data_IF_660952767747
#
_entry.id   IF_660952767747
#
_cell.length_a   1.000
_cell.length_b   1.000
_cell.length_c   1.000
_cell.angle_alpha   90.00
_cell.angle_beta   90.00
_cell.angle_gamma   90.00
#
_symmetry.space_group_name_H-M   'P 1'
#
loop_
_entity.id
_entity.type
_entity.pdbx_description
1 polymer ?
#
# COMPACT_ATOMS: atom_id res chain seq x y z
N UNK A 1 23.57 7.44 -26.15
CA UNK A 1 24.18 7.07 -25.36
C UNK A 1 24.33 5.32 -24.88
N UNK A 2 24.99 4.76 -24.17
CA UNK A 2 24.61 3.45 -23.77
C UNK A 2 25.00 3.54 -22.02
N UNK A 3 24.44 3.56 -20.78
CA UNK A 3 24.67 3.20 -19.95
C UNK A 3 24.22 2.13 -19.18
N UNK A 4 25.34 1.10 -19.50
CA UNK A 4 25.04 -0.51 -19.12
C UNK A 4 25.36 -0.83 -17.94
N UNK A 5 25.80 -0.04 -17.11
CA UNK A 5 26.63 -0.09 -15.34
C UNK A 5 25.09 0.98 -14.69
N UNK A 6 24.01 1.42 -15.16
CA UNK A 6 23.36 2.07 -14.48
C UNK A 6 22.67 0.82 -13.59
N UNK A 7 22.40 1.40 -12.66
CA UNK A 7 21.08 0.54 -11.51
C UNK A 7 20.63 1.44 -10.86
N UNK A 8 20.79 2.87 -10.91
CA UNK A 8 19.56 3.61 -9.81
C UNK A 8 19.92 4.71 -10.63
N UNK A 9 18.24 5.07 -10.94
CA UNK A 9 17.92 6.41 -11.55
C UNK A 9 16.75 7.22 -11.28
N UNK A 10 17.14 8.18 -10.67
CA UNK A 10 16.44 9.86 -10.03
C UNK A 10 16.18 10.58 -11.06
N UNK A 11 14.84 10.78 -11.35
CA UNK A 11 14.43 12.13 -12.19
C UNK A 11 13.69 13.03 -11.28
N UNK A 12 13.68 14.16 -11.66
CA UNK A 12 11.86 14.80 -11.64
C UNK A 12 11.17 14.37 -12.37
N UNK A 13 9.87 14.11 -12.24
CA UNK A 13 8.76 13.76 -13.38
C UNK A 13 8.64 14.71 -14.25
N UNK A 14 9.48 15.66 -14.66
CA UNK A 14 9.42 16.46 -16.08
C UNK A 14 10.57 16.02 -16.66
N UNK A 15 11.67 15.77 -16.64
CA UNK A 15 12.75 15.04 -16.75
C UNK A 15 12.74 13.67 -17.26
N UNK A 16 11.98 12.37 -16.18
CA UNK A 16 11.51 11.36 -16.86
C UNK A 16 10.93 11.43 -18.26
N UNK A 17 9.68 12.25 -18.04
CA UNK A 17 8.46 12.47 -19.49
C UNK A 17 9.78 12.54 -20.58
N UNK A 18 10.32 13.78 -20.13
CA UNK A 18 11.15 13.71 -22.04
C UNK A 18 12.38 13.09 -21.77
N UNK A 19 13.31 12.69 -20.84
CA UNK A 19 14.34 11.71 -21.22
C UNK A 19 13.47 10.37 -21.79
N UNK A 20 12.67 9.53 -21.01
CA UNK A 20 11.78 8.21 -20.85
C UNK A 20 11.16 7.99 -21.75
N UNK A 21 10.23 8.98 -21.75
CA UNK A 21 8.60 8.44 -22.63
C UNK A 21 9.12 9.19 -24.11
N UNK A 22 9.73 10.28 -24.06
CA UNK A 22 9.64 10.82 -25.52
C UNK A 22 10.52 10.53 -26.00
N UNK A 23 12.22 9.98 -25.46
CA UNK A 23 12.89 9.49 -25.86
C UNK A 23 13.53 8.08 -25.32
N UNK A 24 12.72 7.64 -25.34
CA UNK A 24 12.75 6.32 -24.73
C UNK A 24 13.88 4.92 -25.14
N UNK A 25 14.81 5.10 -26.45
CA UNK A 25 15.48 3.91 -26.90
C UNK A 25 16.49 3.65 -25.78
N UNK A 26 16.95 5.12 -24.85
CA UNK A 26 18.31 4.61 -23.98
C UNK A 26 17.85 3.57 -23.10
N UNK A 27 16.38 3.62 -22.64
CA UNK A 27 16.13 2.47 -21.67
C UNK A 27 16.51 1.33 -21.91
N UNK A 28 16.20 0.34 -22.90
CA UNK A 28 16.74 -0.27 -23.63
C UNK A 28 18.21 -0.70 -23.78
N UNK A 29 19.06 0.05 -23.45
CA UNK A 29 20.41 0.29 -23.12
C UNK A 29 20.80 0.05 -21.34
N UNK A 30 20.00 -0.07 -20.67
CA UNK A 30 20.10 0.38 -19.36
C UNK A 30 19.84 -1.17 -18.07
N UNK A 31 19.66 -2.00 -18.85
CA UNK A 31 19.85 -3.50 -18.80
C UNK A 31 19.49 -3.82 -17.05
N UNK A 32 20.41 -3.13 -16.64
CA UNK A 32 20.82 -3.00 -14.96
C UNK A 32 20.38 -2.29 -14.14
N UNK A 33 19.48 -1.66 -14.61
CA UNK A 33 18.47 -0.57 -14.17
C UNK A 33 17.50 -1.36 -12.57
N UNK A 34 17.84 -1.13 -11.76
CA UNK A 34 16.95 -1.90 -10.99
C UNK A 34 16.39 -1.00 -9.56
N UNK A 35 16.42 0.34 -9.73
CA UNK A 35 15.50 1.17 -8.86
C UNK A 35 15.62 2.41 -9.17
N UNK A 36 14.15 2.67 -9.39
CA UNK A 36 13.97 4.35 -10.02
C UNK A 36 13.47 5.00 -9.36
N UNK A 37 13.20 6.29 -9.03
CA UNK A 37 13.01 7.68 -8.11
C UNK A 37 12.37 8.55 -9.34
N UNK A 38 11.07 8.86 -8.97
CA UNK A 38 10.53 10.06 -9.76
C UNK A 38 10.24 10.96 -8.53
N UNK A 39 10.26 11.86 -8.60
CA UNK A 39 10.68 12.91 -7.97
C UNK A 39 9.55 13.92 -8.48
N UNK A 40 8.68 14.78 -7.06
CA UNK A 40 7.68 15.87 -7.79
C UNK A 40 8.95 16.90 -8.68
N UNK A 41 7.95 16.84 -9.85
CA UNK A 41 8.21 17.88 -10.68
C UNK A 41 7.31 19.47 -10.32
N UNK A 42 8.25 20.78 -10.33
CA UNK A 42 7.42 21.78 -9.68
C UNK A 42 6.59 21.97 -10.49
N UNK A 43 6.22 23.62 -10.90
CA UNK A 43 5.78 23.94 -11.64
C UNK A 43 5.06 22.99 -13.02
N UNK A 44 3.81 22.40 -13.27
CA UNK A 44 3.81 21.58 -14.56
C UNK A 44 2.95 22.26 -14.96
N UNK A 45 4.06 21.97 -16.48
CA UNK A 45 2.92 22.79 -17.68
C UNK A 45 1.81 21.60 -18.62
N UNK A 46 0.96 21.94 -18.93
CA UNK A 46 -0.02 21.02 -19.43
C UNK A 46 0.86 19.64 -20.71
N UNK A 47 1.97 20.88 -21.19
CA UNK A 47 2.57 20.00 -22.11
C UNK A 47 3.66 18.79 -21.45
N UNK A 48 3.62 18.84 -20.00
CA UNK A 48 4.46 17.81 -19.64
C UNK A 48 3.81 16.81 -18.50
N UNK A 49 2.80 16.58 -18.93
CA UNK A 49 1.55 15.67 -18.60
C UNK A 49 2.01 14.05 -19.05
N UNK A 50 1.30 13.29 -18.07
CA UNK A 50 1.96 11.83 -18.79
C UNK A 50 0.60 11.09 -18.14
N UNK A 51 -0.18 9.76 -18.91
CA UNK A 51 -0.70 9.04 -18.60
C UNK A 51 0.47 8.18 -17.66
N UNK A 52 -0.48 7.04 -16.65
CA UNK A 52 -0.14 6.35 -16.00
C UNK A 52 0.28 5.21 -16.89
N UNK A 53 -0.38 4.61 -17.98
CA UNK A 53 -0.57 3.59 -18.88
C UNK A 53 1.00 3.71 -19.16
N UNK A 54 1.33 5.28 -20.42
CA UNK A 54 2.47 5.49 -21.05
C UNK A 54 3.82 4.94 -19.88
N UNK A 55 3.72 5.40 -18.63
CA UNK A 55 4.40 4.96 -17.57
C UNK A 55 5.34 3.81 -17.59
N UNK A 56 3.83 2.99 -16.81
CA UNK A 56 3.96 1.42 -16.71
C UNK A 56 4.31 0.63 -18.28
N UNK A 57 3.88 0.96 -19.54
CA UNK A 57 4.66 0.26 -20.58
C UNK A 57 5.70 0.13 -20.62
N UNK A 58 6.58 1.72 -20.59
CA UNK A 58 7.96 2.15 -20.60
C UNK A 58 8.64 1.17 -19.16
N UNK A 59 8.24 1.14 -18.14
CA UNK A 59 8.84 0.25 -16.95
C UNK A 59 8.82 -1.14 -17.07
N UNK A 60 7.70 -2.06 -18.36
CA UNK A 60 7.06 -3.07 -18.35
C UNK A 60 8.42 -3.34 -19.43
N UNK A 61 9.60 -2.59 -20.02
CA UNK A 61 10.77 -3.01 -20.78
C UNK A 61 11.87 -2.96 -19.87
N UNK A 62 11.76 -3.01 -18.30
CA UNK A 62 12.74 -3.14 -17.42
C UNK A 62 13.20 -4.46 -16.59
N UNK A 63 13.25 -5.24 -17.10
CA UNK A 63 13.71 -6.44 -16.61
C UNK A 63 13.89 -6.86 -15.20
N UNK A 64 14.84 -5.67 -14.85
CA UNK A 64 15.27 -5.92 -13.71
C UNK A 64 14.91 -5.05 -12.11
N UNK A 65 13.81 -4.04 -12.53
CA UNK A 65 13.28 -3.20 -12.10
C UNK A 65 13.02 -4.16 -10.59
N UNK A 66 13.27 -3.92 -9.54
CA UNK A 66 13.48 -4.31 -8.16
C UNK A 66 12.35 -2.91 -7.22
N UNK A 67 12.51 -1.82 -7.60
CA UNK A 67 12.24 -1.16 -6.51
C UNK A 67 11.66 0.18 -7.81
N UNK A 68 10.21 0.66 -7.56
CA UNK A 68 10.21 2.00 -7.89
C UNK A 68 9.47 3.00 -6.61
N UNK A 69 10.05 4.36 -7.09
CA UNK A 69 9.06 5.13 -6.22
C UNK A 69 8.34 6.39 -6.77
N UNK A 70 7.34 6.69 -6.92
CA UNK A 70 6.89 7.72 -7.33
C UNK A 70 6.16 8.96 -6.06
N UNK A 71 6.21 10.26 -6.72
CA UNK A 71 6.16 11.02 -5.91
C UNK A 71 5.73 12.31 -6.33
N UNK A 72 4.31 12.52 -6.10
CA UNK A 72 3.73 13.73 -7.02
C UNK A 72 3.33 14.19 -7.90
N UNK A 73 3.48 13.34 -8.59
CA UNK A 73 3.28 12.74 -10.02
C UNK A 73 1.84 13.58 -10.98
N UNK A 74 1.50 15.05 -11.80
CA UNK A 74 0.40 15.00 -12.07
C UNK A 74 0.20 13.91 -13.48
N UNK A 75 -0.63 12.63 -13.14
CA UNK A 75 -0.86 12.07 -14.27
C UNK A 75 -2.37 12.33 -15.08
N UNK A 76 -2.78 12.48 -16.36
CA UNK A 76 -3.44 12.92 -17.03
C UNK A 76 -4.36 11.48 -16.44
N UNK A 77 -6.03 12.18 -16.04
CA UNK A 77 -6.79 11.31 -16.06
C UNK A 77 -7.02 10.64 -17.22
N UNK A 78 -7.24 9.41 -17.52
CA UNK A 78 -7.34 8.12 -18.34
C UNK A 78 -9.19 7.83 -18.34
N UNK A 79 -9.97 8.08 -19.30
CA UNK A 79 -11.03 8.10 -19.34
C UNK A 79 -11.11 6.29 -19.28
N UNK A 80 -12.47 6.09 -18.84
CA UNK A 80 -12.47 4.38 -17.64
C UNK A 80 -11.97 3.09 -18.49
N UNK A 81 -11.89 3.23 -20.18
CA UNK A 81 -12.12 1.97 -20.84
C UNK A 81 -10.88 1.62 -20.86
N UNK A 82 -9.92 1.78 -21.21
CA UNK A 82 -8.62 0.95 -21.42
C UNK A 82 -8.09 -0.10 -20.64
N UNK A 83 -8.67 -1.29 -20.77
CA UNK A 83 -8.75 -2.38 -19.85
C UNK A 83 -6.91 -2.53 -20.25
N UNK A 84 -5.79 -2.30 -19.39
CA UNK A 84 -4.34 -2.35 -19.38
C UNK A 84 -4.54 -3.73 -19.67
N UNK A 85 -3.96 -4.18 -20.94
CA UNK A 85 -3.43 -5.43 -21.56
C UNK A 85 -1.97 -5.22 -21.36
N UNK A 86 -1.16 -4.98 -20.05
CA UNK A 86 0.24 -5.17 -19.87
C UNK A 86 0.79 -6.71 -19.62
N UNK A 87 1.81 -7.00 -20.14
CA UNK A 87 2.04 -9.04 -20.26
C UNK A 87 2.38 -8.87 -18.66
N UNK A 88 1.25 -10.36 -18.40
CA UNK A 88 0.58 -10.41 -17.31
C UNK A 88 2.04 -11.07 -16.58
N UNK A 89 3.61 -11.46 -17.16
CA UNK A 89 4.61 -11.39 -16.06
C UNK A 89 5.28 -9.95 -15.51
N UNK A 90 4.16 -9.58 -14.27
CA UNK A 90 3.88 -8.41 -13.53
C UNK A 90 5.19 -8.10 -13.02
N UNK A 91 5.16 -7.05 -12.86
CA UNK A 91 6.36 -6.43 -12.10
C UNK A 91 6.25 -6.62 -10.55
N UNK A 92 7.52 -7.98 -9.93
CA UNK A 92 7.48 -7.91 -8.85
C UNK A 92 8.97 -6.91 -8.32
N UNK A 93 8.09 -5.78 -8.41
CA UNK A 93 9.00 -4.44 -7.33
C UNK A 93 8.11 -4.37 -6.38
N UNK A 94 9.41 -3.49 -5.36
CA UNK A 94 9.10 -2.44 -4.24
C UNK A 94 7.93 -1.16 -4.68
N UNK A 95 7.06 -0.64 -4.32
CA UNK A 95 6.41 -0.02 -4.66
C UNK A 95 6.32 1.04 -3.40
N UNK A 96 6.71 2.41 -3.80
CA UNK A 96 6.51 3.83 -3.07
C UNK A 96 5.94 4.89 -3.64
N UNK A 97 4.36 4.91 -3.63
CA UNK A 97 3.46 6.10 -4.14
C UNK A 97 3.10 6.79 -2.76
N UNK A 98 3.32 7.82 -3.12
CA UNK A 98 3.27 9.43 -2.58
C UNK A 98 2.70 10.23 -3.21
N UNK A 99 1.64 10.89 -2.63
CA UNK A 99 0.48 11.61 -3.50
C UNK A 99 -0.08 12.05 -4.71
N UNK A 100 0.17 10.41 -4.86
CA UNK A 100 -1.07 9.89 -6.29
C UNK A 100 -2.48 10.34 -6.17
N UNK A 101 -3.54 10.79 -6.97
CA UNK A 101 -4.42 11.33 -7.44
C UNK A 101 -5.24 10.13 -8.07
N UNK A 102 -6.60 10.35 -8.32
CA UNK A 102 -7.49 9.48 -9.12
C UNK A 102 -7.04 7.85 -9.10
N UNK A 103 -7.13 7.25 -10.05
CA UNK A 103 -6.99 5.89 -10.44
C UNK A 103 -5.15 5.36 -10.36
N UNK A 104 -4.57 6.26 -10.36
CA UNK A 104 -2.90 6.13 -10.38
C UNK A 104 -2.86 5.02 -9.62
N UNK A 105 -3.17 4.65 -8.27
CA UNK A 105 -2.49 3.58 -7.35
C UNK A 105 -3.21 2.93 -7.53
N UNK A 106 -4.69 2.73 -8.07
CA UNK A 106 -5.22 0.91 -8.95
C UNK A 106 -4.31 0.75 -9.82
N UNK A 107 -3.76 1.56 -10.74
CA UNK A 107 -3.21 1.00 -12.23
C UNK A 107 -1.58 0.56 -11.48
N UNK A 108 -1.20 1.16 -10.74
CA UNK A 108 0.54 0.78 -9.78
C UNK A 108 0.45 -0.91 -9.41
N UNK A 109 -0.58 -0.58 -8.77
CA UNK A 109 -0.75 -2.09 -8.10
C UNK A 109 -1.20 -3.07 -8.84
N UNK A 110 -2.43 -2.84 -10.04
CA UNK A 110 -2.17 -3.44 -11.06
C UNK A 110 -1.21 -3.96 -11.58
N UNK A 111 -0.40 -3.34 -12.13
CA UNK A 111 0.96 -3.81 -12.70
C UNK A 111 1.91 -4.25 -12.02
N UNK A 112 1.76 -4.41 -10.46
CA UNK A 112 2.39 -5.11 -9.72
C UNK A 112 1.96 -6.57 -8.78
N UNK A 113 0.80 -6.85 -9.72
CA UNK A 113 -0.05 -7.87 -9.64
C UNK A 113 1.37 -9.46 -9.64
N UNK A 114 2.18 -9.53 -9.01
CA UNK A 114 3.53 -10.34 -7.85
C UNK A 114 4.31 -9.95 -7.15
N UNK A 115 4.43 -11.03 -6.32
CA UNK A 115 5.43 -10.91 -5.14
C UNK A 115 6.29 -9.95 -4.89
N UNK A 116 5.42 -8.65 -4.82
CA UNK A 116 5.87 -7.52 -4.08
C UNK A 116 6.41 -7.65 -2.56
N UNK A 117 7.71 -7.76 -2.25
CA UNK A 117 8.39 -7.50 -1.15
C UNK A 117 7.56 -6.51 -0.28
N UNK A 118 7.63 -5.43 -0.69
CA UNK A 118 7.09 -4.35 0.34
C UNK A 118 6.50 -3.01 -0.80
N UNK A 119 4.94 -2.77 -0.32
CA UNK A 119 4.18 -1.46 -0.81
C UNK A 119 3.69 -0.46 0.17
N UNK A 120 4.43 0.83 -0.01
CA UNK A 120 4.19 2.21 0.91
C UNK A 120 3.63 2.73 0.51
N UNK A 121 2.00 3.38 0.67
CA UNK A 121 1.04 4.21 -0.01
C UNK A 121 1.04 5.47 0.85
N UNK A 122 1.56 6.78 0.34
CA UNK A 122 1.52 8.02 1.29
C UNK A 122 0.69 8.61 0.47
N UNK A 123 -0.46 9.67 1.22
CA UNK A 123 -1.14 10.92 1.27
C UNK A 123 -1.64 10.11 -0.26
N UNK A 124 -2.08 9.24 -0.40
CA UNK A 124 -2.72 8.67 -2.12
C UNK A 124 -4.01 8.64 -2.05
N UNK A 125 -5.04 8.88 -3.25
CA UNK A 125 -6.30 8.31 -3.20
C UNK A 125 -6.30 6.99 -3.37
N UNK A 126 -7.11 6.42 -2.41
CA UNK A 126 -7.44 4.80 -2.83
C UNK A 126 -9.22 4.84 -3.52
N UNK A 127 -9.98 5.75 -3.76
CA UNK A 127 -11.21 5.51 -4.29
C UNK A 127 -11.54 3.91 -5.05
N UNK A 128 -10.39 4.05 -6.47
CA UNK A 128 -10.31 2.96 -7.16
C UNK A 128 -9.78 1.52 -7.06
N UNK A 129 -8.98 1.67 -5.69
CA UNK A 129 -8.28 0.44 -5.67
C UNK A 129 -9.06 -0.90 -4.73
N UNK A 130 -9.71 -1.99 -6.09
CA UNK A 130 -9.60 -3.00 -5.42
C UNK A 130 -8.74 -4.35 -4.57
N UNK A 131 -7.71 -4.14 -4.92
CA UNK A 131 -6.72 -5.54 -4.89
C UNK A 131 -5.31 -4.99 -4.14
N UNK A 132 -4.95 -5.48 -3.45
CA UNK A 132 -3.13 -5.40 -3.02
C UNK A 132 -2.88 -6.49 -2.61
N UNK A 133 -1.79 -6.77 -3.13
CA UNK A 133 -0.95 -8.12 -2.89
C UNK A 133 0.79 -7.96 -2.50
N UNK A 134 1.12 -8.07 -1.36
CA UNK A 134 2.54 -7.48 -1.01
C UNK A 134 2.98 -8.61 0.59
N UNK A 135 4.20 -8.63 0.71
CA UNK A 135 4.65 -9.13 1.96
C UNK A 135 4.43 -7.93 3.37
N UNK A 136 4.73 -6.92 2.82
CA UNK A 136 4.53 -5.72 3.57
C UNK A 136 4.05 -4.67 2.80
N UNK A 137 2.48 -3.92 3.68
CA UNK A 137 1.68 -3.26 3.41
C UNK A 137 2.05 -1.91 4.40
N UNK A 138 2.32 -0.65 3.77
CA UNK A 138 2.39 0.55 4.80
C UNK A 138 1.50 1.80 4.24
N UNK A 139 0.19 1.79 4.66
CA UNK A 139 0.00 3.07 4.79
C UNK A 139 0.06 4.12 5.77
N UNK A 140 -0.08 5.46 5.00
CA UNK A 140 0.22 6.44 5.75
C UNK A 140 -0.12 7.68 5.18
N UNK A 141 -0.81 8.56 5.99
CA UNK A 141 -1.45 9.73 5.99
C UNK A 141 -2.54 9.64 5.23
N UNK A 142 -3.32 8.82 5.23
CA UNK A 142 -4.71 8.19 4.05
C UNK A 142 -5.55 9.15 4.70
N UNK A 143 -6.01 10.06 3.72
CA UNK A 143 -7.15 10.75 4.16
C UNK A 143 -8.46 10.37 4.57
N UNK A 144 -9.55 10.90 5.43
CA UNK A 144 -10.36 10.18 6.25
C UNK A 144 -11.68 9.97 4.91
N UNK A 145 -11.83 11.09 3.82
CA UNK A 145 -12.12 10.74 2.91
C UNK A 145 -12.08 9.55 2.04
N UNK A 146 -10.87 8.68 2.01
CA UNK A 146 -10.66 7.79 1.30
C UNK A 146 -11.07 6.40 2.54
N UNK A 147 -11.81 5.82 1.81
CA UNK A 147 -12.84 4.57 2.34
C UNK A 147 -11.46 3.37 2.30
N UNK A 148 -10.99 3.28 3.07
CA UNK A 148 -10.03 2.03 3.41
C UNK A 148 -10.81 1.01 3.60
N UNK A 149 -11.96 0.46 3.19
CA UNK A 149 -12.73 -0.80 3.59
C UNK A 149 -12.35 -1.39 2.19
N UNK A 150 -12.74 -0.38 1.06
CA UNK A 150 -12.07 -1.18 -0.22
C UNK A 150 -11.12 -1.60 0.07
N UNK A 151 -9.74 -0.81 -0.10
CA UNK A 151 -8.43 -1.58 -0.81
C UNK A 151 -8.01 -2.40 0.27
N UNK A 152 -9.08 -2.42 1.63
CA UNK A 152 -8.74 -3.93 2.89
C UNK A 152 -9.55 -5.26 2.31
N UNK A 153 -10.73 -4.55 1.64
CA UNK A 153 -11.46 -6.09 1.38
C UNK A 153 -10.98 -7.03 0.24
N UNK A 154 -9.71 -6.88 -0.01
CA UNK A 154 -9.25 -7.67 -1.09
C UNK A 154 -7.87 -7.73 -0.77
N UNK A 155 -6.94 -7.95 0.36
CA UNK A 155 -5.61 -7.34 0.50
C UNK A 155 -5.21 -8.96 0.98
N UNK A 156 -3.99 -9.24 0.58
CA UNK A 156 -2.98 -10.25 0.94
C UNK A 156 -1.77 -10.20 1.51
N UNK A 157 -1.31 -9.43 2.61
CA UNK A 157 -0.25 -9.21 3.28
C UNK A 157 -0.08 -9.97 4.92
N UNK A 158 0.90 -9.99 5.15
CA UNK A 158 2.02 -10.85 6.02
C UNK A 158 1.58 -9.84 6.87
N UNK A 159 2.11 -8.46 6.83
CA UNK A 159 2.25 -7.03 7.87
C UNK A 159 1.55 -6.17 7.06
N UNK A 160 0.99 -5.02 8.07
CA UNK A 160 0.18 -4.18 7.92
C UNK A 160 0.83 -2.98 9.09
N UNK A 161 1.03 -2.12 7.86
CA UNK A 161 1.40 -0.75 8.86
C UNK A 161 0.81 0.19 8.30
N UNK A 162 0.00 1.12 9.60
CA UNK A 162 -1.21 1.57 9.53
C UNK A 162 -0.67 3.16 10.36
N UNK A 163 0.09 4.15 9.53
CA UNK A 163 0.35 5.59 10.32
C UNK A 163 -0.36 6.89 9.98
N UNK A 164 -0.99 7.25 10.97
CA UNK A 164 -1.41 8.44 10.80
C UNK A 164 -3.06 9.07 9.37
N UNK A 165 -3.23 7.19 9.76
CA UNK A 165 -4.97 6.89 8.78
C UNK A 165 -6.08 7.78 9.49
N UNK A 166 -6.49 8.90 9.66
CA UNK A 166 -7.60 9.10 10.03
C UNK A 166 -9.47 8.42 9.95
N UNK A 167 -9.28 7.91 8.73
CA UNK A 167 -10.35 6.63 8.18
C UNK A 167 -9.96 5.41 8.53
N UNK A 168 -8.93 4.98 9.54
CA UNK A 168 -9.19 3.66 10.48
C UNK A 168 -9.44 3.77 11.86
N UNK A 169 -10.82 2.85 11.69
CA UNK A 169 -11.95 2.99 12.68
C UNK A 169 -12.16 1.77 12.66
N UNK A 170 -13.60 1.56 13.34
CA UNK A 170 -13.73 0.06 13.54
C UNK A 170 -14.89 -0.46 12.61
N UNK A 171 -14.99 -0.12 11.61
CA UNK A 171 -15.64 -0.49 10.23
C UNK A 171 -14.51 -1.36 9.85
N UNK A 172 -13.09 -0.49 9.51
CA UNK A 172 -12.01 -1.64 8.88
C UNK A 172 -11.87 -2.89 9.75
N UNK A 173 -11.89 -2.44 10.93
CA UNK A 173 -11.26 -3.55 11.99
C UNK A 173 -12.12 -4.61 11.98
N UNK A 174 -13.71 -4.06 11.51
CA UNK A 174 -14.57 -5.31 11.00
C UNK A 174 -14.25 -5.66 10.01
N UNK A 175 -14.08 -5.13 8.45
CA UNK A 175 -13.47 -5.67 7.02
C UNK A 175 -12.13 -6.51 7.55
N UNK A 176 -10.71 -6.38 8.78
CA UNK A 176 -10.47 -7.35 8.72
C UNK A 176 -10.49 -8.29 9.67
N UNK A 177 -11.68 -8.63 10.47
CA UNK A 177 -11.93 -9.35 11.49
C UNK A 177 -12.62 -10.56 10.56
N UNK A 178 -13.82 -10.48 9.51
CA UNK A 178 -14.18 -11.21 8.72
C UNK A 178 -14.77 -11.47 7.12
N UNK A 179 -14.55 -10.36 7.04
CA UNK A 179 -15.10 -9.74 5.58
C UNK A 179 -16.04 -8.67 6.31
N UNK A 180 -16.88 -8.37 7.07
CA UNK A 180 -17.40 -7.36 7.45
C UNK A 180 -19.06 -7.45 7.34
N UNK A 181 -19.50 -6.54 7.13
CA UNK A 181 -21.02 -6.79 6.97
C UNK A 181 -21.15 -7.55 6.22
N UNK A 182 -20.96 -6.98 5.03
CA UNK A 182 -21.66 -7.76 3.36
C UNK A 182 -20.84 -8.69 2.97
N UNK A 183 -19.20 -9.35 3.68
CA UNK A 183 -19.33 -10.42 3.61
C UNK A 183 -18.69 -11.60 4.55
N UNK A 184 -18.49 -12.40 4.95
CA UNK A 184 -18.33 -13.43 5.91
C UNK A 184 -17.16 -14.75 5.68
N UNK A 185 -16.51 -14.09 5.03
CA UNK A 185 -14.69 -14.37 4.25
C UNK A 185 -13.88 -13.81 4.98
N UNK A 186 -12.93 -14.22 5.17
CA UNK A 186 -11.73 -13.63 5.74
C UNK A 186 -11.17 -12.73 3.98
N UNK A 187 -10.84 -11.58 4.09
CA UNK A 187 -10.55 -10.57 3.43
C UNK A 187 -8.86 -11.16 2.88
N UNK A 188 -8.00 -11.23 4.10
CA UNK A 188 -6.71 -11.62 4.04
C UNK A 188 -6.09 -13.19 5.01
N UNK A 189 -6.07 -14.00 4.61
CA UNK A 189 -5.52 -15.37 5.00
C UNK A 189 -4.10 -15.36 5.87
N UNK A 190 -3.31 -14.31 5.36
CA UNK A 190 -1.97 -14.34 5.69
C UNK A 190 -1.22 -13.07 6.74
N UNK A 191 -2.02 -12.34 7.56
CA UNK A 191 -1.86 -11.38 7.64
C UNK A 191 -1.43 -11.65 9.45
N UNK A 192 -0.75 -11.51 10.14
CA UNK A 192 -0.23 -11.64 11.36
C UNK A 192 0.50 -10.76 12.13
N UNK A 193 0.76 -9.79 11.57
CA UNK A 193 1.45 -8.48 12.45
C UNK A 193 0.45 -7.53 11.75
N UNK A 194 -0.03 -6.33 12.79
CA UNK A 194 -0.55 -5.43 13.28
C UNK A 194 0.02 -4.40 13.15
N UNK A 195 0.92 -3.19 13.12
CA UNK A 195 1.32 -1.89 13.70
C UNK A 195 0.41 -0.76 13.22
N UNK A 196 0.59 -0.02 14.15
CA UNK A 196 -1.01 0.82 14.05
C UNK A 196 -0.21 2.66 14.81
N UNK A 197 0.20 3.57 14.42
CA UNK A 197 0.64 4.34 14.66
C UNK A 197 -0.16 5.50 14.84
N UNK A 198 -0.63 6.93 15.25
CA UNK A 198 -1.13 7.86 15.50
C UNK A 198 -2.82 7.58 15.11
N UNK A 199 -2.93 6.39 14.92
CA UNK A 199 -4.37 5.79 14.63
C UNK A 199 -5.39 6.20 16.31
N UNK A 200 -6.30 6.63 16.26
CA UNK A 200 -7.30 7.00 17.48
C UNK A 200 -8.96 6.86 17.45
N UNK A 201 -9.12 6.05 15.85
CA UNK A 201 -10.77 6.28 15.32
C UNK A 201 -11.32 4.96 15.72
N UNK A 202 -10.75 3.88 16.28
CA UNK A 202 -10.89 2.40 16.64
C UNK A 202 -11.11 2.48 17.98
N UNK A 203 -12.16 1.32 18.18
CA UNK A 203 -12.31 0.85 19.47
C UNK A 203 -11.46 0.31 20.11
N UNK A 204 -10.59 -0.54 21.25
CA UNK A 204 -10.83 -1.24 22.00
C UNK A 204 -11.14 -2.77 21.51
N UNK A 205 -12.60 -2.39 21.76
CA UNK A 205 -13.46 -3.74 21.71
C UNK A 205 -13.41 -4.32 20.41
N UNK A 206 -13.15 -2.93 19.25
CA UNK A 206 -13.58 -3.62 17.55
C UNK A 206 -11.97 -4.33 17.71
N UNK A 207 -11.25 -3.76 17.96
CA UNK A 207 -9.70 -4.60 17.82
C UNK A 207 -9.90 -5.62 18.29
N UNK A 208 -9.60 -5.75 19.95
CA UNK A 208 -9.96 -7.42 20.30
C UNK A 208 -10.83 -8.36 19.45
N UNK A 209 -12.20 -8.12 19.25
CA UNK A 209 -13.07 -8.85 18.33
C UNK A 209 -12.07 -9.51 17.04
N UNK A 210 -11.36 -8.28 16.67
CA UNK A 210 -10.98 -8.94 15.16
C UNK A 210 -9.88 -9.43 15.22
N UNK A 211 -9.30 -9.95 16.46
CA UNK A 211 -8.18 -10.46 16.91
C UNK A 211 -8.65 -11.66 17.12
N UNK A 212 -9.78 -11.77 18.21
CA UNK A 212 -10.08 -13.02 18.75
C UNK A 212 -10.97 -13.81 17.24
N UNK A 213 -11.56 -13.46 16.67
CA UNK A 213 -12.61 -14.19 15.73
C UNK A 213 -11.37 -14.45 14.87
N UNK A 214 -9.97 -13.75 14.27
CA UNK A 214 -9.18 -14.61 13.26
C UNK A 214 -8.57 -15.78 14.24
N UNK A 215 -8.39 -15.78 15.52
CA UNK A 215 -7.81 -16.82 16.54
C UNK A 215 -8.45 -17.46 16.69
N UNK A 216 -9.87 -17.87 16.74
CA UNK A 216 -11.07 -18.47 16.64
C UNK A 216 -11.07 -19.64 15.55
N UNK A 217 -11.23 -18.41 14.19
CA UNK A 217 -10.82 -19.07 13.31
C UNK A 217 -10.23 -20.25 12.56
N UNK A 218 -8.27 -19.35 12.72
CA UNK A 218 -7.49 -20.15 12.66
C UNK A 218 -7.75 -21.49 13.44
N UNK A 219 -8.08 -21.57 14.92
CA UNK A 219 -8.00 -22.68 15.72
C UNK A 219 -8.95 -23.71 15.48
N UNK A 220 -10.24 -23.46 14.50
CA UNK A 220 -10.91 -24.21 13.77
C UNK A 220 -10.95 -24.59 12.69
N UNK A 221 -9.52 -24.61 11.99
CA UNK A 221 -8.79 -24.94 11.03
C UNK A 221 -9.31 -24.39 9.50
N UNK A 222 -9.53 -22.94 9.61
CA UNK A 222 -9.47 -22.94 8.67
C UNK A 222 -8.26 -22.18 7.96
N UNK A 223 -7.80 -21.65 6.79
CA UNK A 223 -6.58 -21.35 6.05
C UNK A 223 -6.59 -20.00 6.18
N UNK A 224 -6.04 -19.42 7.79
CA UNK A 224 -5.80 -18.27 7.80
C UNK A 224 -4.80 -18.57 9.32
N UNK A 225 -3.75 -17.17 9.59
CA UNK A 225 -2.93 -16.70 10.63
C UNK A 225 -3.89 -16.30 11.60
N UNK A 226 -3.63 -16.33 12.72
CA UNK A 226 -4.08 -15.55 13.69
C UNK A 226 -3.12 -14.60 13.80
N UNK A 227 -3.47 -13.12 14.38
CA UNK A 227 -2.78 -12.08 14.41
C UNK A 227 -2.00 -12.50 15.69
N UNK A 228 -0.31 -12.29 15.74
CA UNK A 228 0.74 -13.04 16.97
C UNK A 228 1.03 -12.03 17.24
N UNK A 229 1.07 -10.76 16.31
CA UNK A 229 2.08 -8.98 16.75
C UNK A 229 1.16 -7.74 16.48
N UNK A 230 1.04 -6.88 17.57
CA UNK A 230 0.04 -6.15 17.85
C UNK A 230 1.34 -4.79 18.47
N UNK A 231 1.32 -3.69 17.78
CA UNK A 231 1.91 -2.73 18.27
C UNK A 231 0.91 -1.86 18.11
N UNK A 232 0.53 -0.72 18.89
CA UNK A 232 -0.18 0.67 18.76
C UNK A 232 0.94 1.70 19.37
N UNK A 233 0.86 2.26 18.66
CA UNK A 233 1.87 3.70 18.84
C UNK A 233 1.41 5.14 18.76
N UNK A 234 0.85 5.77 19.49
CA UNK A 234 -0.14 7.16 20.26
C UNK A 234 -1.57 6.65 19.79
N UNK A 235 -1.63 5.35 20.22
CA UNK A 235 -3.33 4.68 20.17
C UNK A 235 -4.14 5.50 21.39
N UNK A 236 -5.38 5.04 21.37
CA UNK A 236 -6.58 4.82 22.14
C UNK A 236 -6.41 4.87 23.74
N UNK A 237 -6.53 4.97 24.81
CA UNK A 237 -6.25 4.39 25.93
C UNK A 237 -6.71 3.61 26.50
N UNK A 238 -5.75 2.51 26.84
CA UNK A 238 -5.70 0.84 27.32
C UNK A 238 -5.96 0.72 28.43
N UNK A 239 -7.21 0.04 29.36
CA UNK A 239 -7.80 -0.18 30.11
C UNK A 239 -7.12 -1.61 30.69
N UNK A 240 -6.86 -1.83 31.91
CA UNK A 240 -5.94 -2.76 32.35
C UNK A 240 -6.31 -4.17 31.84
N UNK A 241 -7.58 -4.29 32.42
CA UNK A 241 -7.95 -5.46 31.18
C UNK A 241 -7.78 -5.94 30.31
N UNK A 242 -7.92 -5.09 29.26
CA UNK A 242 -7.30 -5.30 27.90
C UNK A 242 -5.88 -5.50 27.43
N UNK A 243 -5.33 -4.66 28.39
CA UNK A 243 -3.69 -4.98 27.98
C UNK A 243 -3.59 -6.18 28.53
N UNK A 244 -3.31 -6.99 30.16
CA UNK A 244 -3.53 -8.00 30.27
C UNK A 244 -4.06 -9.52 29.32
N UNK A 245 -5.38 -9.04 28.52
CA UNK A 245 -5.47 -9.66 27.75
C UNK A 245 -4.86 -9.74 26.30
N UNK A 246 -4.27 -8.58 25.58
CA UNK A 246 -3.70 -8.73 24.61
C UNK A 246 -2.15 -9.36 24.87
N UNK A 247 -1.51 -9.25 26.25
CA UNK A 247 -0.44 -9.55 26.34
C UNK A 247 -0.56 -11.08 26.80
N UNK A 248 -1.15 -11.91 27.32
CA UNK A 248 -1.72 -12.94 26.64
C UNK A 248 -2.00 -13.54 25.93
N UNK A 249 -2.59 -12.66 24.50
CA UNK A 249 -3.09 -13.61 23.47
C UNK A 249 -1.92 -13.21 22.31
N UNK A 250 -0.96 -12.13 22.60
CA UNK A 250 -0.25 -12.37 21.61
C UNK A 250 1.22 -12.88 21.98
N UNK A 251 2.27 -13.16 20.84
CA UNK A 251 3.07 -13.18 20.79
C UNK A 251 4.11 -12.33 21.08
N UNK A 252 3.64 -10.99 20.64
CA UNK A 252 4.64 -9.52 20.34
C UNK A 252 3.22 -8.41 20.59
N UNK A 253 3.16 -7.66 21.46
CA UNK A 253 2.53 -6.59 21.91
C UNK A 253 2.99 -5.58 22.75
N UNK A 254 2.90 -4.21 21.76
CA UNK A 254 3.32 -3.31 23.03
C UNK A 254 2.14 -2.37 22.52
N UNK A 255 2.13 -1.24 23.41
CA UNK A 255 0.94 0.15 23.24
C UNK A 255 1.60 0.82 24.25
N UNK A 256 1.42 2.51 23.14
CA UNK A 256 2.02 3.83 23.55
C UNK A 256 0.40 4.69 23.64
N UNK A 257 0.44 5.37 24.61
CA UNK A 257 -1.16 5.87 24.46
C UNK A 257 -0.86 7.05 24.13
N UNK A 258 -1.60 7.96 23.00
CA UNK A 258 -1.79 9.25 22.28
C UNK A 258 -1.45 10.31 24.21
N UNK A 259 -0.35 11.55 24.12
CA UNK A 259 -0.21 12.01 24.46
C UNK A 259 -1.13 13.47 24.32
N UNK A 260 -1.94 13.78 25.68
CA UNK A 260 -3.13 14.84 25.22
C UNK A 260 -2.61 15.98 25.17
N UNK A 261 -2.22 16.72 23.91
CA UNK A 261 -1.93 17.93 23.40
C UNK A 261 -2.32 19.14 24.11
N UNK A 262 -1.97 19.42 25.16
CA UNK A 262 -2.46 20.29 25.76
C UNK A 262 -2.06 21.92 25.36
#
# INVERSE_FOLDING_TARGET
MSTPSLTRLTLDGRNFIRSCIHNSNWFVHAQKLSHIVITPSGAVSQFDMVTVHSLLELLSTLPKLAKLEVSDMPFLDCEQDDVIHLNPEGLSADLTLTGLRGDAVSRFLAFSQGDAEFIRITRCSLTSTSSISCAVLDLVEIDVEDDLTIPLSDFDAVELNVCDCAGFDDTVLAVLADGGPDNNDFTDQVLRSLYLTGCRNFSLRALGHMIHTRAVAAAAGRLLDPISTLHVHNGPPLTEAMRSWFQESMESFSWTVAQDSC
#
